data_IF_505599871520
#
_entry.id   IF_505599871520
#
_cell.length_a   1.000
_cell.length_b   1.000
_cell.length_c   1.000
_cell.angle_alpha   90.00
_cell.angle_beta   90.00
_cell.angle_gamma   90.00
#
_symmetry.space_group_name_H-M   'P 1'
#
loop_
_entity.id
_entity.type
_entity.pdbx_description
1 polymer ?
#
# COMPACT_ATOMS: atom_id res chain seq x y z
N UNK A 1 -15.42 19.16 -31.07
CA UNK A 1 -14.94 18.75 -30.25
C UNK A 1 -15.49 17.23 -29.48
N UNK A 2 -17.10 18.03 -28.43
CA UNK A 2 -17.32 16.83 -28.15
C UNK A 2 -17.55 15.39 -28.17
N UNK A 3 -17.45 14.91 -29.45
CA UNK A 3 -17.03 13.46 -30.35
C UNK A 3 -15.73 12.83 -29.70
N UNK A 4 -14.58 13.92 -30.27
CA UNK A 4 -13.26 13.07 -29.80
C UNK A 4 -13.29 12.94 -28.11
N UNK A 5 -13.77 14.06 -27.18
CA UNK A 5 -13.58 13.62 -25.79
C UNK A 5 -14.22 12.06 -25.42
N UNK A 6 -15.36 11.91 -25.81
CA UNK A 6 -16.11 11.06 -25.85
C UNK A 6 -15.29 9.76 -26.42
N UNK A 7 -14.78 9.49 -27.28
CA UNK A 7 -13.99 8.60 -27.75
C UNK A 7 -12.61 8.66 -26.84
N UNK A 8 -11.79 9.49 -26.40
CA UNK A 8 -10.76 9.55 -25.71
C UNK A 8 -11.25 8.49 -24.19
N UNK A 9 -12.48 9.59 -23.81
CA UNK A 9 -12.80 8.84 -22.49
C UNK A 9 -13.23 6.97 -22.28
N UNK A 10 -14.02 7.06 -23.51
CA UNK A 10 -14.43 5.49 -23.87
C UNK A 10 -12.49 4.31 -24.33
N UNK A 11 -11.82 4.97 -24.83
CA UNK A 11 -10.76 4.48 -25.34
C UNK A 11 -9.53 4.07 -23.50
N UNK A 12 -9.70 5.10 -22.38
CA UNK A 12 -9.53 5.15 -21.40
C UNK A 12 -9.85 3.99 -20.55
N UNK A 13 -11.14 4.34 -20.73
CA UNK A 13 -11.84 3.21 -19.82
C UNK A 13 -12.03 1.69 -19.81
N UNK A 14 -11.80 1.61 -21.74
CA UNK A 14 -11.74 -0.15 -22.01
C UNK A 14 -10.13 -0.27 -21.45
N UNK A 15 -9.02 0.46 -22.04
CA UNK A 15 -7.80 0.34 -21.69
C UNK A 15 -7.41 0.09 -20.06
N UNK A 16 -8.24 0.64 -19.13
CA UNK A 16 -8.15 0.45 -17.91
C UNK A 16 -8.76 -1.03 -17.59
N UNK A 17 -9.81 -1.82 -17.90
CA UNK A 17 -10.58 -2.63 -18.03
C UNK A 17 -9.42 -3.78 -18.52
N UNK A 18 -9.01 -3.67 -19.40
CA UNK A 18 -7.96 -4.52 -20.20
C UNK A 18 -6.45 -4.75 -19.28
N UNK A 19 -6.19 -3.68 -18.50
CA UNK A 19 -4.74 -4.25 -17.61
C UNK A 19 -5.21 -4.55 -16.22
N UNK A 20 -6.21 -4.36 -15.92
CA UNK A 20 -6.84 -5.16 -14.89
C UNK A 20 -7.38 -7.12 -15.20
N UNK A 21 -8.00 -6.78 -16.16
CA UNK A 21 -7.85 -8.00 -16.85
C UNK A 21 -6.77 -9.08 -17.11
N UNK A 22 -6.14 -8.53 -17.14
CA UNK A 22 -4.20 -8.92 -17.27
C UNK A 22 -3.58 -9.13 -16.16
N UNK A 23 -3.94 -8.25 -15.26
CA UNK A 23 -3.32 -8.49 -14.09
C UNK A 23 -3.63 -9.52 -13.19
N UNK A 24 -5.05 -9.83 -13.11
CA UNK A 24 -6.02 -10.79 -12.82
C UNK A 24 -5.59 -12.36 -13.37
N UNK A 25 -5.25 -12.62 -14.56
CA UNK A 25 -4.77 -13.16 -15.14
C UNK A 25 -3.43 -14.18 -15.11
N UNK A 26 -2.49 -12.77 -14.68
CA UNK A 26 -1.05 -13.36 -14.14
C UNK A 26 -1.47 -14.25 -12.55
N UNK A 27 -2.21 -13.21 -11.95
CA UNK A 27 -2.78 -14.17 -10.52
C UNK A 27 -2.78 -14.89 -10.50
N UNK A 28 -3.48 -15.81 -11.16
CA UNK A 28 -4.19 -17.43 -11.48
C UNK A 28 -3.14 -18.37 -11.72
N UNK A 29 -2.30 -18.25 -12.22
CA UNK A 29 -0.94 -19.07 -12.18
C UNK A 29 0.21 -19.19 -11.69
N UNK A 30 -0.05 -19.57 -10.37
CA UNK A 30 1.56 -19.30 -9.53
C UNK A 30 2.25 -20.62 -9.79
N UNK A 31 1.76 -21.67 -10.51
CA UNK A 31 2.57 -23.33 -10.01
C UNK A 31 3.03 -23.46 -11.59
N UNK A 32 3.98 -23.17 -12.56
CA UNK A 32 4.86 -23.70 -13.82
C UNK A 32 6.48 -23.51 -12.59
N UNK A 33 6.82 -24.20 -11.96
CA UNK A 33 8.02 -24.64 -12.39
C UNK A 33 8.39 -25.54 -13.20
N UNK A 34 10.10 -25.32 -13.85
CA UNK A 34 10.26 -26.37 -14.83
C UNK A 34 10.66 -27.37 -13.92
N UNK A 35 10.19 -28.47 -14.45
CA UNK A 35 10.60 -29.73 -13.72
C UNK A 35 12.29 -30.24 -13.61
N UNK A 36 12.76 -30.44 -12.76
CA UNK A 36 14.50 -31.08 -12.57
C UNK A 36 13.97 -32.79 -12.46
N UNK A 37 14.18 -33.68 -13.45
CA UNK A 37 14.80 -34.66 -13.78
C UNK A 37 15.33 -35.24 -12.54
N UNK A 38 14.64 -36.29 -12.08
CA UNK A 38 15.55 -37.25 -11.00
C UNK A 38 14.59 -38.78 -10.94
N UNK A 39 15.30 -39.99 -11.51
CA UNK A 39 14.71 -41.10 -11.20
C UNK A 39 14.52 -41.57 -9.82
N UNK A 40 13.89 -42.78 -9.98
CA UNK A 40 13.73 -44.13 -8.85
C UNK A 40 12.40 -44.67 -8.40
N UNK A 41 12.05 -45.71 -8.04
CA UNK A 41 11.02 -46.56 -8.14
C UNK A 41 10.12 -47.19 -7.23
N UNK A 42 8.72 -47.29 -7.44
CA UNK A 42 8.02 -48.38 -6.45
C UNK A 42 7.12 -48.33 -5.55
N UNK A 43 5.65 -47.73 -5.82
CA UNK A 43 5.42 -47.88 -4.18
C UNK A 43 3.83 -47.91 -4.74
N UNK A 44 2.95 -49.30 -5.30
CA UNK A 44 2.14 -49.56 -5.39
C UNK A 44 0.85 -49.26 -4.54
N UNK A 45 -0.44 -48.26 -4.78
CA UNK A 45 -1.36 -47.82 -3.93
C UNK A 45 -2.42 -47.30 -4.74
N UNK A 46 -3.03 -48.28 -4.58
CA UNK A 46 -4.77 -47.51 -5.31
C UNK A 46 -5.72 -46.51 -4.79
N UNK A 47 -5.72 -45.88 -5.83
CA UNK A 47 -7.41 -45.34 -5.83
C UNK A 47 -7.88 -44.79 -6.22
N UNK A 48 -8.91 -45.31 -7.41
CA UNK A 48 -9.98 -44.36 -8.40
C UNK A 48 -10.92 -43.21 -7.56
N UNK A 49 -11.09 -41.99 -8.02
CA UNK A 49 -12.61 -41.73 -8.14
C UNK A 49 -12.16 -40.15 -9.00
N UNK A 50 -12.22 -40.40 -10.08
CA UNK A 50 -12.60 -39.20 -11.30
C UNK A 50 -13.88 -38.93 -11.02
N UNK A 51 -13.94 -37.46 -10.32
CA UNK A 51 -15.18 -36.89 -10.64
C UNK A 51 -15.40 -36.50 -11.79
N UNK A 52 -16.48 -36.58 -12.68
CA UNK A 52 -17.14 -35.85 -13.79
C UNK A 52 -17.28 -34.73 -13.61
N UNK A 53 -16.45 -34.20 -14.03
CA UNK A 53 -16.86 -32.11 -13.59
C UNK A 53 -17.90 -32.35 -15.08
N UNK A 54 -18.80 -31.06 -14.55
CA UNK A 54 -20.37 -31.14 -15.78
C UNK A 54 -19.74 -30.06 -16.75
N UNK A 55 -20.41 -30.79 -17.80
CA UNK A 55 -20.08 -29.99 -19.49
C UNK A 55 -20.79 -29.02 -19.59
N UNK A 56 -21.05 -28.46 -18.85
CA UNK A 56 -22.23 -27.17 -18.60
C UNK A 56 -21.03 -25.69 -18.27
N UNK A 57 -20.18 -25.62 -17.85
CA UNK A 57 -18.96 -24.46 -17.99
C UNK A 57 -18.22 -23.97 -19.40
N UNK A 58 -18.07 -25.12 -20.68
CA UNK A 58 -17.48 -24.75 -21.65
C UNK A 58 -17.95 -24.14 -22.48
N UNK A 59 -19.58 -24.61 -22.65
CA UNK A 59 -20.13 -23.97 -23.53
C UNK A 59 -20.75 -22.65 -23.08
N UNK A 60 -21.21 -21.87 -21.95
CA UNK A 60 -21.02 -20.51 -22.06
C UNK A 60 -19.60 -19.52 -22.40
N UNK A 61 -18.80 -20.20 -22.03
CA UNK A 61 -17.47 -19.56 -22.34
C UNK A 61 -17.00 -19.67 -24.25
N UNK A 62 -17.48 -20.52 -24.48
CA UNK A 62 -17.60 -20.39 -26.29
C UNK A 62 -18.55 -19.40 -26.93
N UNK A 63 -20.10 -19.41 -26.10
CA UNK A 63 -20.93 -18.34 -26.57
C UNK A 63 -20.09 -16.87 -26.48
N UNK A 64 -19.41 -16.65 -25.20
CA UNK A 64 -19.26 -15.42 -25.29
C UNK A 64 -17.93 -15.09 -25.90
N UNK A 65 -16.96 -15.88 -26.33
CA UNK A 65 -15.48 -15.79 -27.72
C UNK A 65 -16.56 -15.47 -28.56
N UNK A 66 -17.74 -16.29 -28.99
CA UNK A 66 -18.53 -15.59 -30.51
C UNK A 66 -18.39 -14.39 -30.56
N UNK A 67 -19.56 -13.91 -29.82
CA UNK A 67 -20.19 -13.01 -29.26
C UNK A 67 -19.09 -11.34 -29.37
N UNK A 68 -17.92 -11.87 -29.00
CA UNK A 68 -16.59 -10.67 -28.94
C UNK A 68 -15.91 -10.80 -30.34
N UNK A 69 -15.90 -11.99 -31.01
CA UNK A 69 -15.65 -11.94 -32.03
C UNK A 69 -16.40 -11.07 -32.99
N UNK A 70 -17.57 -11.62 -33.34
CA UNK A 70 -18.72 -10.76 -34.16
C UNK A 70 -18.74 -9.28 -33.78
N UNK A 71 -18.77 -9.04 -32.58
CA UNK A 71 -18.53 -7.81 -32.42
C UNK A 71 -17.27 -6.78 -32.72
N UNK A 72 -16.07 -7.50 -32.80
CA UNK A 72 -15.00 -6.82 -33.08
C UNK A 72 -15.10 -6.72 -34.94
N UNK A 73 -15.66 -7.48 -35.42
CA UNK A 73 -15.76 -7.59 -37.06
C UNK A 73 -16.54 -6.42 -37.36
N UNK A 74 -17.62 -6.10 -36.78
CA UNK A 74 -18.15 -5.06 -37.16
C UNK A 74 -17.97 -3.72 -36.61
N UNK A 75 -16.98 -3.26 -35.84
CA UNK A 75 -16.03 -2.05 -35.45
C UNK A 75 -15.24 -2.19 -35.80
N UNK A 76 -14.72 -2.58 -36.98
CA UNK A 76 -13.17 -2.26 -37.87
C UNK A 76 -13.79 -0.94 -39.32
N UNK A 77 -13.52 0.52 -39.07
CA UNK A 77 -13.37 1.12 -39.68
C UNK A 77 -12.66 0.65 -40.72
N UNK A 78 -13.52 1.31 -42.10
CA UNK A 78 -12.97 0.91 -43.75
C UNK A 78 -11.10 2.25 -43.32
N UNK A 79 -10.49 1.15 -43.34
CA UNK A 79 -8.88 2.35 -43.68
C UNK A 79 -8.71 3.28 -44.65
N UNK A 80 -8.68 4.31 -44.34
CA UNK A 80 -8.11 5.49 -45.22
C UNK A 80 -6.86 4.83 -46.09
N UNK A 81 -6.46 5.42 -47.45
CA UNK A 81 -4.95 4.81 -47.76
C UNK A 81 -3.83 6.05 -46.82
N UNK A 82 -2.93 5.59 -46.79
CA UNK A 82 -1.85 5.76 -45.86
C UNK A 82 -0.84 6.91 -47.33
N UNK A 83 -0.27 8.08 -46.96
CA UNK A 83 0.16 8.70 -47.44
C UNK A 83 1.99 8.05 -47.62
N UNK A 84 2.69 7.89 -48.72
CA UNK A 84 3.76 7.32 -48.73
C UNK A 84 4.99 8.15 -47.84
N UNK A 85 5.67 7.69 -47.73
CA UNK A 85 7.12 8.41 -47.26
C UNK A 85 8.16 8.11 -48.27
N UNK A 86 8.72 9.68 -48.02
CA UNK A 86 9.81 9.90 -49.01
C UNK A 86 11.18 9.49 -48.37
N UNK A 87 12.54 9.36 -49.42
CA UNK A 87 13.40 8.49 -48.51
C UNK A 87 14.27 9.53 -47.99
N UNK A 88 15.40 8.95 -46.62
CA UNK A 88 16.26 9.79 -46.57
C UNK A 88 17.70 9.56 -47.27
N UNK A 89 18.81 10.40 -46.67
CA UNK A 89 20.09 10.23 -47.36
C UNK A 89 20.97 9.67 -46.21
N UNK A 90 21.53 8.44 -46.96
CA UNK A 90 22.74 7.83 -46.16
C UNK A 90 23.81 9.07 -45.72
N UNK A 91 24.75 8.73 -44.85
CA UNK A 91 26.15 8.52 -44.87
C UNK A 91 26.49 7.95 -43.32
N UNK A 92 27.81 7.27 -44.00
CA UNK A 92 29.03 7.41 -43.49
C UNK A 92 29.74 7.25 -41.93
N UNK A 93 29.90 5.95 -41.66
CA UNK A 93 30.58 4.95 -41.05
C UNK A 93 32.29 5.63 -40.81
N UNK A 94 33.11 5.58 -39.86
CA UNK A 94 34.09 5.84 -39.78
C UNK A 94 34.50 4.84 -38.42
N UNK A 95 35.29 3.65 -38.87
CA UNK A 95 35.87 2.64 -37.69
C UNK A 95 37.44 3.43 -37.23
N UNK A 96 37.52 3.50 -35.61
CA UNK A 96 38.70 3.04 -35.62
C UNK A 96 39.17 1.99 -34.18
N UNK A 97 39.51 1.17 -34.24
CA UNK A 97 40.76 0.20 -33.26
C UNK A 97 40.57 0.57 -32.05
N UNK A 98 40.83 -0.49 -30.83
CA UNK A 98 41.48 -0.79 -29.77
C UNK A 98 43.11 -0.71 -29.86
N UNK A 99 43.66 -0.86 -28.85
CA UNK A 99 43.49 -1.71 -27.88
C UNK A 99 44.40 -1.43 -25.97
N UNK A 100 43.93 -2.18 -25.69
CA UNK A 100 44.85 -3.18 -24.39
C UNK A 100 44.66 -2.33 -22.71
N UNK A 101 44.41 -3.14 -21.95
CA UNK A 101 45.56 -3.71 -21.03
C UNK A 101 46.55 -3.48 -20.32
N UNK A 102 47.44 -2.94 -19.38
CA UNK A 102 48.48 -3.12 -18.61
C UNK A 102 48.30 -2.49 -17.04
N UNK A 103 48.35 -3.78 -16.15
CA UNK A 103 48.84 -3.12 -14.53
C UNK A 103 49.41 -2.41 -14.16
N UNK A 104 49.48 -1.45 -12.99
CA UNK A 104 50.71 -0.96 -12.31
C UNK A 104 50.95 -1.37 -11.01
N UNK A 105 52.41 -0.70 -10.75
CA UNK A 105 53.15 -1.73 -9.84
C UNK A 105 53.40 -0.34 -8.74
N UNK A 106 53.73 -0.72 -7.23
CA UNK A 106 54.50 -0.13 -6.78
C UNK A 106 55.82 0.33 -6.83
N UNK A 107 55.56 1.81 -5.75
CA UNK A 107 57.18 2.03 -5.42
C UNK A 107 57.21 3.53 -4.88
N UNK A 108 57.41 3.93 -3.87
CA UNK A 108 58.44 4.97 -3.83
C UNK A 108 57.96 6.24 -3.19
N UNK A 109 58.10 7.04 -1.63
CA UNK A 109 57.32 7.95 -0.87
C UNK A 109 58.15 9.09 -1.49
N UNK A 110 56.73 10.34 -1.74
CA UNK A 110 57.70 11.75 -1.44
C UNK A 110 58.03 12.39 -0.09
N UNK A 111 58.85 13.81 -0.41
CA UNK A 111 59.51 14.24 0.77
C UNK A 111 58.12 15.18 1.74
N UNK A 112 58.52 15.10 2.94
CA UNK A 112 57.81 16.40 3.54
C UNK A 112 57.81 17.56 2.96
N UNK A 113 56.60 17.95 2.90
CA UNK A 113 56.11 19.47 2.40
C UNK A 113 54.78 19.77 3.64
N UNK A 114 55.12 21.10 3.73
CA UNK A 114 54.45 22.35 4.32
C UNK A 114 52.64 21.43 4.94
N UNK A 115 52.43 21.96 5.99
CA UNK A 115 50.93 21.64 6.55
C UNK A 115 49.90 22.43 5.80
N UNK A 116 48.70 21.64 5.38
CA UNK A 116 47.96 22.20 5.14
C UNK A 116 47.14 22.81 5.78
N UNK A 117 47.47 24.81 5.13
CA UNK A 117 46.38 25.71 6.18
C UNK A 117 44.90 24.93 5.64
N UNK A 118 44.74 24.54 7.13
CA UNK A 118 43.21 24.38 7.30
C UNK A 118 42.57 25.92 6.97
N UNK A 119 41.54 25.94 5.73
CA UNK A 119 40.76 26.76 5.79
C UNK A 119 39.71 26.99 6.88
N UNK A 120 39.95 28.13 7.81
CA UNK A 120 39.35 28.21 9.33
C UNK A 120 37.43 28.43 8.43
N UNK A 121 36.85 27.41 9.25
CA UNK A 121 35.63 27.10 9.11
C UNK A 121 34.58 28.05 8.85
N UNK A 122 34.24 28.43 7.78
CA UNK A 122 33.12 29.20 7.24
C UNK A 122 31.49 28.05 8.54
N UNK A 123 31.73 28.34 9.66
CA UNK A 123 30.42 28.57 10.72
C UNK A 123 29.68 28.57 9.68
N UNK A 124 28.46 27.33 9.61
CA UNK A 124 27.43 27.76 8.16
C UNK A 124 26.37 28.75 9.41
N UNK A 125 26.51 29.52 8.47
CA UNK A 125 25.38 31.07 9.47
C UNK A 125 23.87 29.88 9.31
N UNK A 126 23.40 30.08 10.61
CA UNK A 126 21.94 29.29 10.56
C UNK A 126 21.12 29.92 9.67
N UNK A 127 20.67 28.87 8.63
CA UNK A 127 20.02 28.96 7.43
C UNK A 127 18.27 28.86 8.04
N UNK A 128 17.93 29.48 8.15
CA UNK A 128 16.69 29.84 8.71
C UNK A 128 15.70 28.97 7.96
N UNK A 129 15.76 27.61 8.50
CA UNK A 129 14.66 26.89 7.98
C UNK A 129 13.58 27.60 7.66
N UNK A 130 12.93 27.27 6.02
CA UNK A 130 11.55 28.12 5.58
C UNK A 130 10.69 27.46 6.55
N UNK A 131 9.24 28.26 7.26
CA UNK A 131 8.37 28.14 8.26
C UNK A 131 7.85 26.65 8.04
N UNK A 132 7.40 26.27 6.31
CA UNK A 132 6.84 24.55 6.29
C UNK A 132 8.11 23.47 6.31
N UNK A 133 9.30 23.90 6.14
CA UNK A 133 10.30 22.97 6.52
C UNK A 133 10.49 22.54 8.19
N UNK A 134 9.89 23.43 9.09
CA UNK A 134 9.89 23.07 10.32
C UNK A 134 8.90 22.56 10.92
N UNK A 135 7.34 22.43 10.11
CA UNK A 135 6.37 21.69 10.62
C UNK A 135 6.46 20.11 9.91
N UNK A 136 7.27 19.90 8.77
CA UNK A 136 7.41 18.33 8.37
C UNK A 136 8.35 18.23 9.14
N UNK A 137 9.63 18.68 9.30
CA UNK A 137 10.70 18.25 10.26
C UNK A 137 10.80 18.54 11.56
N UNK A 138 10.06 18.35 12.63
CA UNK A 138 9.80 19.01 14.10
C UNK A 138 11.31 18.53 14.61
N UNK A 139 11.79 19.69 15.39
CA UNK A 139 12.50 19.07 16.27
C UNK A 139 12.82 18.20 17.29
N UNK A 140 13.94 17.40 17.05
CA UNK A 140 14.58 15.62 17.68
C UNK A 140 14.41 15.99 18.85
N UNK A 141 12.85 15.01 19.04
CA UNK A 141 12.88 14.41 20.79
C UNK A 141 13.88 13.41 21.11
N UNK A 142 13.73 13.37 22.04
CA UNK A 142 14.25 11.80 22.60
C UNK A 142 13.49 10.87 22.73
N UNK A 143 13.66 9.76 22.06
CA UNK A 143 12.53 8.56 21.93
C UNK A 143 12.34 7.66 23.10
N UNK A 144 11.61 8.57 24.10
CA UNK A 144 11.45 7.49 25.31
C UNK A 144 9.96 6.67 24.97
N UNK A 145 9.93 5.56 25.41
CA UNK A 145 8.77 4.70 25.45
C UNK A 145 7.59 5.39 26.81
N UNK A 146 6.68 6.19 26.35
CA UNK A 146 5.55 6.25 27.46
C UNK A 146 5.35 5.22 27.99
N UNK A 147 4.55 4.99 29.02
CA UNK A 147 3.41 4.09 29.22
C UNK A 147 2.10 4.39 29.00
N UNK A 148 1.91 3.16 28.32
CA UNK A 148 0.05 3.34 28.68
C UNK A 148 -1.05 3.64 29.73
N UNK A 149 -1.98 4.03 30.04
CA UNK A 149 -3.04 3.62 31.07
C UNK A 149 -3.05 2.39 31.28
N UNK A 150 -3.13 1.29 32.33
CA UNK A 150 -3.30 0.15 32.06
C UNK A 150 -5.09 -0.07 32.00
N UNK A 151 -5.97 0.60 32.24
CA UNK A 151 -6.89 0.67 32.09
C UNK A 151 -7.30 0.50 30.34
N UNK A 152 -7.21 1.51 29.84
CA UNK A 152 -7.30 1.81 27.93
C UNK A 152 -6.49 0.94 27.60
N UNK A 153 -5.61 0.04 28.29
CA UNK A 153 -4.50 -1.09 27.21
C UNK A 153 -5.47 -2.83 27.61
N UNK A 154 -6.15 -2.62 28.53
CA UNK A 154 -6.92 -3.12 28.71
C UNK A 154 -8.32 -3.80 28.05
N UNK A 155 -8.72 -2.23 27.91
CA UNK A 155 -9.71 -2.65 27.23
C UNK A 155 -9.36 -2.64 25.89
N UNK A 156 -8.81 -2.13 25.03
CA UNK A 156 -8.18 -2.25 23.45
C UNK A 156 -8.16 -3.67 23.74
N UNK A 157 -7.00 -4.21 24.32
CA UNK A 157 -6.39 -5.73 24.03
C UNK A 157 -8.23 -6.96 24.00
N UNK A 158 -8.90 -6.31 25.04
CA UNK A 158 -10.04 -6.57 25.40
C UNK A 158 -11.09 -7.00 23.52
N UNK A 159 -10.91 -5.56 22.92
CA UNK A 159 -11.45 -5.41 21.67
C UNK A 159 -10.54 -6.13 20.60
N UNK A 160 -9.62 -6.12 20.47
CA UNK A 160 -8.73 -7.20 19.40
C UNK A 160 -8.99 -8.59 19.62
N UNK A 161 -8.73 -9.07 21.19
CA UNK A 161 -9.40 -10.70 20.94
C UNK A 161 -10.63 -11.14 20.97
N UNK A 162 -11.61 -10.37 20.81
CA UNK A 162 -13.16 -10.38 20.07
C UNK A 162 -12.84 -10.58 18.72
N UNK A 163 -11.86 -9.54 17.63
CA UNK A 163 -11.60 -9.77 16.64
C UNK A 163 -10.70 -10.70 16.12
N UNK A 164 -9.45 -10.99 16.96
CA UNK A 164 -8.47 -11.98 17.11
C UNK A 164 -9.27 -13.40 16.73
N UNK A 165 -10.10 -13.76 17.52
CA UNK A 165 -11.17 -14.96 18.06
C UNK A 165 -12.13 -15.12 17.00
N UNK A 166 -12.43 -13.93 16.19
CA UNK A 166 -13.86 -14.30 15.61
C UNK A 166 -12.98 -14.10 13.83
N UNK A 167 -11.91 -13.57 13.76
CA UNK A 167 -10.88 -13.90 12.35
C UNK A 167 -10.23 -15.40 12.26
N UNK A 168 -9.86 -15.64 13.56
CA UNK A 168 -9.61 -17.39 13.37
C UNK A 168 -10.57 -18.38 13.23
N UNK A 169 -11.56 -18.36 13.35
CA UNK A 169 -12.66 -18.86 13.18
C UNK A 169 -13.47 -18.95 12.00
N UNK A 170 -13.38 -17.31 11.06
CA UNK A 170 -14.46 -17.19 10.18
C UNK A 170 -12.95 -17.05 9.43
N UNK A 171 -12.03 -16.75 9.35
CA UNK A 171 -11.05 -15.96 8.33
C UNK A 171 -9.75 -15.92 8.53
N UNK A 172 -9.29 -17.41 8.64
CA UNK A 172 -7.93 -17.40 9.04
C UNK A 172 -6.86 -17.33 7.81
N UNK A 173 -7.32 -17.12 6.79
CA UNK A 173 -6.06 -16.33 5.91
C UNK A 173 -6.13 -15.29 6.40
N UNK A 174 -6.82 -14.20 6.65
CA UNK A 174 -6.64 -12.69 7.13
C UNK A 174 -6.35 -12.19 8.60
N UNK A 175 -7.06 -13.57 9.59
CA UNK A 175 -6.41 -13.80 10.59
C UNK A 175 -4.41 -14.18 10.41
N UNK A 176 -4.32 -14.97 9.52
CA UNK A 176 -3.10 -14.56 9.48
C UNK A 176 -1.91 -13.68 8.85
N UNK A 177 -2.74 -12.40 8.33
CA UNK A 177 -2.28 -11.24 7.83
C UNK A 177 -1.81 -10.19 9.53
N UNK A 178 -2.33 -10.49 10.22
CA UNK A 178 -2.14 -9.66 11.36
C UNK A 178 -0.77 -9.62 11.44
N UNK A 179 -0.12 -8.40 11.74
CA UNK A 179 1.53 -8.21 12.01
C UNK A 179 1.59 -8.50 13.59
N UNK A 180 2.94 -8.89 13.53
CA UNK A 180 3.52 -9.07 14.71
C UNK A 180 3.48 -7.77 15.74
N UNK A 181 3.52 -8.03 17.30
CA UNK A 181 3.54 -7.18 17.82
C UNK A 181 4.58 -5.93 18.14
N UNK A 182 4.07 -4.52 17.78
CA UNK A 182 4.93 -3.70 17.83
C UNK A 182 6.13 -3.65 19.23
N UNK A 183 7.12 -2.78 18.78
CA UNK A 183 8.34 -2.94 19.58
C UNK A 183 7.90 -1.62 20.04
N UNK A 184 8.14 -1.48 21.53
CA UNK A 184 8.09 -0.02 22.04
C UNK A 184 8.75 1.35 21.78
N UNK A 185 10.15 1.20 21.91
CA UNK A 185 11.32 1.87 21.00
C UNK A 185 11.10 2.33 19.74
N UNK A 186 9.83 1.81 18.44
CA UNK A 186 9.84 1.85 17.02
C UNK A 186 8.55 3.07 17.37
N UNK A 187 7.78 2.81 18.14
CA UNK A 187 6.70 3.55 18.06
C UNK A 187 6.90 4.72 19.03
N UNK A 188 7.61 5.10 19.93
CA UNK A 188 8.22 6.21 20.59
C UNK A 188 9.39 6.78 19.37
N UNK A 189 10.72 5.83 18.60
CA UNK A 189 10.95 6.59 17.80
C UNK A 189 10.03 7.03 16.81
N UNK A 190 9.05 6.77 16.19
CA UNK A 190 7.60 7.33 15.45
C UNK A 190 7.44 8.86 15.64
N UNK A 191 6.67 8.37 17.17
CA UNK A 191 6.33 9.51 17.96
C UNK A 191 7.25 10.86 17.99
N UNK A 192 8.34 10.82 18.18
CA UNK A 192 9.89 11.35 18.38
C UNK A 192 10.17 12.17 17.00
N UNK A 193 9.84 11.68 15.91
CA UNK A 193 10.40 12.18 14.52
C UNK A 193 8.74 12.53 13.71
N UNK A 194 8.11 12.32 14.06
CA UNK A 194 6.78 12.99 13.81
C UNK A 194 5.87 14.28 14.58
N UNK A 195 6.85 13.87 15.15
CA UNK A 195 6.49 15.92 16.55
C UNK A 195 5.18 15.44 17.32
N UNK A 196 4.62 14.33 17.19
CA UNK A 196 3.02 13.92 17.61
C UNK A 196 3.01 12.64 18.69
N UNK A 197 2.60 12.57 19.52
CA UNK A 197 2.27 11.59 20.47
C UNK A 197 1.47 10.68 20.11
N UNK A 198 0.98 9.35 20.30
CA UNK A 198 0.09 8.85 19.73
C UNK A 198 -1.00 8.19 20.61
N UNK A 199 -2.20 8.81 20.40
CA UNK A 199 -3.20 8.39 21.46
C UNK A 199 -3.47 6.89 21.84
N UNK A 200 -2.84 7.07 23.32
CA UNK A 200 -2.99 5.87 24.19
C UNK A 200 -3.76 4.23 23.40
N UNK A 201 -4.78 4.34 23.21
CA UNK A 201 -6.03 3.58 22.09
C UNK A 201 -5.02 2.87 21.09
N UNK A 202 -4.67 3.81 20.17
CA UNK A 202 -3.68 3.50 19.17
C UNK A 202 -2.06 3.09 19.45
N UNK A 203 -1.58 3.75 20.32
CA UNK A 203 -0.20 2.81 21.07
C UNK A 203 -0.26 2.06 21.61
N UNK A 204 -1.10 1.32 22.50
CA UNK A 204 -2.09 0.16 22.97
C UNK A 204 -2.06 -1.07 21.57
N UNK A 205 -2.92 -0.92 20.54
CA UNK A 205 -3.27 -1.47 19.57
C UNK A 205 -2.10 -1.78 18.91
N UNK A 206 -1.14 -0.80 18.35
CA UNK A 206 -0.01 -0.94 17.63
C UNK A 206 1.13 -2.19 18.42
N UNK A 207 1.02 -1.62 19.86
CA UNK A 207 1.86 -3.09 20.93
C UNK A 207 1.23 -4.16 20.83
N UNK A 208 0.04 -4.43 20.24
CA UNK A 208 -0.52 -5.96 19.75
C UNK A 208 -0.51 -6.20 18.43
N UNK A 209 -0.28 -5.37 18.04
CA UNK A 209 -0.30 -6.02 16.32
C UNK A 209 0.15 -4.50 15.45
N UNK A 210 1.59 -4.70 14.72
CA UNK A 210 2.39 -3.44 14.00
C UNK A 210 1.77 -3.64 12.90
N UNK A 211 0.30 -3.27 12.61
CA UNK A 211 -0.20 -3.61 11.11
C UNK A 211 -1.08 -4.50 10.60
N UNK A 212 -1.74 -4.78 9.77
CA UNK A 212 -2.23 -5.72 9.09
C UNK A 212 -2.19 -5.68 7.46
N UNK A 213 -1.70 -6.30 6.91
CA UNK A 213 -1.72 -6.33 5.26
C UNK A 213 -3.00 -6.77 4.49
N UNK A 214 -4.02 -7.81 5.28
CA UNK A 214 -5.16 -7.79 5.00
C UNK A 214 -6.31 -8.07 5.35
N UNK A 215 -6.02 -7.01 6.56
CA UNK A 215 -7.24 -6.56 7.74
C UNK A 215 -7.36 -4.73 7.49
N UNK A 216 -8.04 -4.65 7.79
CA UNK A 216 -8.02 -2.54 7.96
C UNK A 216 -9.24 -2.51 8.85
N UNK A 217 -9.46 -1.32 9.88
CA UNK A 217 -10.44 -1.13 10.32
C UNK A 217 -10.97 -0.33 9.24
N UNK A 218 -11.98 -0.74 8.59
CA UNK A 218 -13.23 -0.38 8.06
C UNK A 218 -12.53 -0.25 6.51
N UNK A 219 -11.25 -0.77 6.33
CA UNK A 219 -10.74 -0.82 5.01
C UNK A 219 -9.96 -2.06 4.58
N UNK A 220 -8.70 -1.86 3.65
CA UNK A 220 -7.86 -2.87 3.17
C UNK A 220 -6.81 -3.58 4.09
N UNK A 221 -6.23 -2.40 4.58
CA UNK A 221 -4.89 -2.54 5.60
C UNK A 221 -4.82 -1.76 6.71
N UNK A 222 -4.04 -2.22 7.53
CA UNK A 222 -3.70 -1.50 8.58
C UNK A 222 -2.40 -1.20 9.17
N UNK A 223 -2.01 0.32 8.96
CA UNK A 223 -0.47 0.37 9.01
C UNK A 223 0.55 0.01 9.76
N UNK A 224 1.81 -0.55 9.33
CA UNK A 224 2.85 -0.57 10.49
C UNK A 224 3.46 0.60 10.97
N UNK A 225 3.88 1.25 12.38
CA UNK A 225 4.02 1.92 12.72
C UNK A 225 5.54 2.67 11.90
N UNK A 226 5.84 1.41 11.56
CA UNK A 226 6.90 2.30 9.89
C UNK A 226 6.22 2.81 8.83
N UNK A 227 5.50 2.34 8.06
CA UNK A 227 4.17 2.43 7.32
C UNK A 227 3.21 4.23 7.98
N UNK A 228 2.99 3.98 8.80
CA UNK A 228 2.30 5.88 9.89
C UNK A 228 3.42 6.94 9.81
N UNK A 229 4.61 6.21 9.89
CA UNK A 229 5.99 7.95 9.68
C UNK A 229 6.25 8.09 8.60
N UNK A 230 6.47 6.92 7.66
CA UNK A 230 6.68 7.16 5.85
C UNK A 230 5.82 8.30 5.60
N UNK A 231 4.27 7.88 5.28
CA UNK A 231 3.07 8.08 4.99
C UNK A 231 2.71 9.73 5.82
N UNK A 232 2.85 9.74 6.92
CA UNK A 232 2.95 11.37 7.35
C UNK A 232 4.08 12.09 6.95
N UNK A 233 5.00 11.77 6.67
CA UNK A 233 6.16 12.40 6.00
C UNK A 233 6.01 12.78 4.58
N UNK A 234 5.05 12.41 4.19
CA UNK A 234 4.96 12.05 2.76
C UNK A 234 3.47 13.44 2.17
N UNK A 235 2.72 13.26 3.17
CA UNK A 235 1.56 13.90 3.39
C UNK A 235 2.20 15.55 3.22
N UNK A 236 3.03 15.56 4.85
CA UNK A 236 3.80 16.86 5.00
C UNK A 236 4.12 17.11 3.91
N UNK A 237 5.31 16.74 3.39
CA UNK A 237 6.11 17.30 2.38
C UNK A 237 5.27 17.69 0.45
N UNK A 238 4.12 16.94 0.83
CA UNK A 238 3.61 17.18 -0.42
C UNK A 238 2.53 18.18 -0.68
N UNK A 239 2.55 19.13 0.77
CA UNK A 239 1.84 20.20 0.95
C UNK A 239 0.56 20.06 0.80
N UNK A 240 0.48 18.14 0.56
CA UNK A 240 -1.30 17.96 0.70
C UNK A 240 -2.33 18.32 1.88
N UNK A 241 -3.07 18.97 1.56
CA UNK A 241 -4.59 18.97 1.86
C UNK A 241 -4.48 17.62 1.12
N UNK A 242 -5.74 16.91 2.49
CA UNK A 242 -5.73 15.81 2.22
C UNK A 242 -7.33 15.93 1.60
N UNK A 243 -7.45 16.84 1.24
CA UNK A 243 -8.95 18.10 0.51
C UNK A 243 -8.33 19.08 -0.51
N UNK A 244 -8.91 19.52 -1.69
CA UNK A 244 -8.75 20.85 -2.36
C UNK A 244 -8.59 22.39 -1.45
N UNK A 245 -7.85 22.46 -0.97
CA UNK A 245 -7.36 23.73 -0.40
C UNK A 245 -7.76 24.28 0.69
N UNK A 246 -7.09 22.56 1.69
CA UNK A 246 -6.69 22.15 3.01
C UNK A 246 -5.27 22.06 3.08
N UNK A 247 -4.66 22.99 3.85
CA UNK A 247 -3.01 22.35 3.96
C UNK A 247 -3.18 20.88 5.00
N UNK A 248 -1.92 20.11 5.14
CA UNK A 248 -1.94 19.30 5.75
C UNK A 248 -1.83 19.56 7.35
N UNK A 249 -2.99 18.73 8.35
CA UNK A 249 -2.73 19.29 9.79
C UNK A 249 -1.28 18.00 10.42
N UNK A 250 -0.71 18.49 10.83
CA UNK A 250 1.27 17.70 11.65
C UNK A 250 0.47 16.65 12.50
N UNK A 251 -0.55 17.24 12.86
CA UNK A 251 -1.15 15.96 14.35
C UNK A 251 -2.13 14.91 13.80
N UNK A 252 -1.94 14.84 12.37
CA UNK A 252 -3.12 14.05 11.67
C UNK A 252 -2.52 12.69 11.60
N UNK A 253 -2.64 11.24 12.32
CA UNK A 253 -1.65 10.07 12.09
C UNK A 253 -2.75 9.28 10.98
N UNK A 254 -1.61 8.71 10.16
CA UNK A 254 -2.64 8.21 8.68
C UNK A 254 -1.94 6.29 9.84
N UNK A 255 -3.02 5.75 10.10
CA UNK A 255 -3.17 4.01 10.41
C UNK A 255 -3.77 3.19 9.55
N UNK A 256 -4.30 3.41 8.76
CA UNK A 256 -4.66 2.52 7.40
C UNK A 256 -5.23 2.74 5.96
N UNK A 257 -5.38 1.83 5.06
CA UNK A 257 -5.68 2.42 3.69
C UNK A 257 -7.20 1.85 4.16
N UNK A 258 -7.97 2.78 3.16
CA UNK A 258 -9.18 1.88 2.46
C UNK A 258 -9.23 1.90 1.19
N UNK A 259 -10.52 1.89 0.62
CA UNK A 259 -10.21 1.37 -0.75
C UNK A 259 -10.38 3.06 -1.82
N UNK A 260 -10.74 3.95 -1.01
CA UNK A 260 -11.01 5.09 -1.72
C UNK A 260 -9.90 6.25 -0.81
N UNK A 261 -9.60 6.03 0.43
CA UNK A 261 -8.95 6.90 0.94
C UNK A 261 -8.03 5.92 2.10
N UNK A 262 -7.38 7.18 3.05
CA UNK A 262 -6.94 6.65 4.58
C UNK A 262 -7.58 7.06 5.53
N UNK A 263 -7.59 6.19 6.64
CA UNK A 263 -7.62 6.18 7.87
C UNK A 263 -7.23 7.03 8.64
N UNK A 264 -7.31 8.17 9.30
CA UNK A 264 -6.27 8.91 10.03
C UNK A 264 -7.18 9.10 11.52
N UNK A 265 -5.96 9.14 12.63
CA UNK A 265 -6.50 9.30 13.65
C UNK A 265 -5.93 10.89 13.97
N UNK A 266 -6.48 12.15 14.74
CA UNK A 266 -5.99 12.97 15.52
C UNK A 266 -5.14 12.90 16.96
N UNK A 267 -3.77 13.54 16.76
CA UNK A 267 -3.41 13.77 18.33
C UNK A 267 -3.92 14.13 19.25
N UNK A 268 -4.62 15.15 18.75
CA UNK A 268 -5.29 16.13 20.12
C UNK A 268 -6.53 15.74 20.64
N UNK A 269 -7.22 15.55 19.88
CA UNK A 269 -9.01 15.18 20.10
C UNK A 269 -9.18 13.90 20.42
N UNK A 270 -8.37 13.21 21.72
CA UNK A 270 -8.52 11.95 22.22
C UNK A 270 -8.40 11.08 21.54
N UNK A 271 -7.50 10.93 20.28
CA UNK A 271 -7.69 9.76 19.22
C UNK A 271 -9.37 9.84 18.12
N UNK A 272 -10.09 11.21 17.77
CA UNK A 272 -10.99 11.18 17.12
C UNK A 272 -10.18 10.96 15.80
N UNK A 273 -11.06 9.65 14.90
CA UNK A 273 -10.94 9.33 13.86
C UNK A 273 -11.43 9.82 12.31
N UNK A 274 -11.03 10.11 11.67
CA UNK A 274 -11.18 10.48 10.19
C UNK A 274 -11.09 9.98 9.17
N UNK A 275 -11.90 10.18 7.88
CA UNK A 275 -10.99 9.44 6.57
C UNK A 275 -10.90 10.19 5.67
N UNK A 276 -10.05 10.24 4.81
CA UNK A 276 -9.45 11.24 3.44
C UNK A 276 -10.47 10.83 2.51
N UNK A 277 -11.18 11.79 1.95
CA UNK A 277 -11.83 11.38 0.63
C UNK A 277 -13.55 11.73 0.48
N UNK A 278 -13.94 11.83 1.95
CA UNK A 278 -14.81 12.57 2.11
C UNK A 278 -15.09 13.87 2.02
N UNK A 279 -16.24 14.83 1.43
CA UNK A 279 -16.35 15.79 1.73
C UNK A 279 -16.59 16.17 3.86
N UNK A 280 -15.93 17.00 3.80
CA UNK A 280 -15.60 17.73 5.44
C UNK A 280 -16.58 17.67 6.65
N UNK A 281 -18.14 17.74 6.13
CA UNK A 281 -18.98 17.34 6.79
C UNK A 281 -19.59 16.14 6.56
N UNK A 282 -19.11 15.15 6.04
CA UNK A 282 -19.55 13.51 6.52
C UNK A 282 -18.18 12.87 6.98
N UNK A 283 -17.76 13.25 7.86
CA UNK A 283 -16.50 12.21 9.05
C UNK A 283 -17.47 11.04 9.68
N UNK A 284 -17.54 10.74 8.34
CA UNK A 284 -17.92 9.00 8.68
C UNK A 284 -17.64 7.89 8.36
N UNK A 285 -16.79 7.64 8.47
CA UNK A 285 -15.75 6.05 8.26
C UNK A 285 -16.45 5.03 8.00
N UNK A 286 -16.90 4.59 7.02
CA UNK A 286 -17.93 3.41 6.75
C UNK A 286 -19.43 4.22 7.25
N UNK A 287 -19.89 5.27 7.22
CA UNK A 287 -21.43 5.44 8.02
C UNK A 287 -21.60 5.80 10.01
N UNK A 288 -19.84 5.20 9.89
CA UNK A 288 -19.74 5.20 11.90
C UNK A 288 -19.56 6.43 12.16
N UNK A 289 -20.41 6.80 13.14
CA UNK A 289 -19.64 7.90 14.13
C UNK A 289 -19.00 6.97 15.31
N UNK A 290 -17.60 7.63 14.78
CA UNK A 290 -16.47 7.19 15.81
C UNK A 290 -15.58 8.00 16.40
N UNK A 291 -16.21 8.24 18.00
CA UNK A 291 -15.33 9.76 18.68
C UNK A 291 -13.71 8.89 18.96
N UNK A 292 -13.67 8.21 19.27
CA UNK A 292 -12.01 7.89 18.76
C UNK A 292 -11.51 6.42 18.59
N UNK A 293 -10.24 5.88 18.18
CA UNK A 293 -9.64 5.05 18.11
C UNK A 293 -10.40 3.96 18.51
N UNK A 294 -10.47 3.54 19.58
CA UNK A 294 -10.84 2.97 20.90
C UNK A 294 -12.50 2.91 20.65
N UNK A 295 -12.65 3.41 20.30
CA UNK A 295 -14.49 3.53 19.34
C UNK A 295 -14.76 2.58 18.42
N UNK A 296 -14.00 2.82 17.84
CA UNK A 296 -13.50 2.61 16.10
C UNK A 296 -13.22 0.63 16.06
N UNK A 297 -12.22 0.46 17.38
CA UNK A 297 -11.67 -1.29 17.29
C UNK A 297 -12.80 -1.90 18.15
N UNK A 298 -13.97 -0.95 19.10
CA UNK A 298 -15.09 -1.69 19.66
C UNK A 298 -16.02 -1.44 18.53
N UNK A 299 -16.82 -0.79 17.36
CA UNK A 299 -17.08 -0.75 16.58
C UNK A 299 -17.20 -2.17 15.57
N UNK A 300 -15.45 -2.61 15.26
CA UNK A 300 -15.08 -3.09 14.64
C UNK A 300 -15.30 -4.93 14.98
N UNK A 301 -14.87 -5.21 16.33
CA UNK A 301 -14.95 -6.10 17.00
C UNK A 301 -16.76 -6.52 17.10
N UNK A 302 -17.69 -5.50 17.54
CA UNK A 302 -19.07 -5.43 17.52
C UNK A 302 -19.86 -6.08 16.07
N UNK A 303 -19.09 -5.30 14.98
CA UNK A 303 -19.99 -5.56 13.52
C UNK A 303 -19.61 -7.14 13.09
N UNK A 304 -18.00 -7.45 13.30
CA UNK A 304 -17.91 -8.46 12.95
C UNK A 304 -18.73 -10.10 13.12
N UNK A 305 -18.76 -9.81 15.17
CA UNK A 305 -19.88 -10.67 16.07
C UNK A 305 -21.37 -10.30 15.38
N UNK A 306 -21.44 -9.10 15.00
CA UNK A 306 -23.26 -9.16 14.85
C UNK A 306 -23.50 -9.22 13.15
N UNK A 307 -22.57 -9.59 12.42
CA UNK A 307 -22.24 -9.49 10.72
C UNK A 307 -23.03 -8.24 10.38
N UNK A 308 -22.36 -7.00 10.87
CA UNK A 308 -22.76 -5.75 10.54
C UNK A 308 -22.33 -4.73 10.83
N UNK A 309 -21.51 -3.73 10.29
CA UNK A 309 -20.91 -2.69 10.62
C UNK A 309 -21.50 -0.71 9.97
N UNK A 310 -22.16 -1.04 10.66
CA UNK A 310 -22.77 0.55 10.13
C UNK A 310 -23.45 -0.10 8.76
N UNK A 311 -23.21 0.63 7.89
CA UNK A 311 -23.94 -0.04 6.16
C UNK A 311 -23.11 -1.09 5.91
N UNK A 312 -21.59 -1.45 6.38
CA UNK A 312 -21.05 -2.32 6.26
C UNK A 312 -21.24 -4.11 6.15
N UNK A 313 -21.42 -5.21 5.73
CA UNK A 313 -21.70 -6.59 6.05
C UNK A 313 -20.11 -7.55 5.79
N UNK A 314 -19.65 -7.78 6.67
CA UNK A 314 -18.53 -8.84 6.75
C UNK A 314 -18.99 -9.89 5.41
N UNK A 315 -18.23 -9.85 4.64
CA UNK A 315 -18.01 -11.50 4.11
C UNK A 315 -16.89 -12.15 4.20
N UNK A 316 -17.33 -13.48 4.01
CA UNK A 316 -16.10 -14.26 4.16
C UNK A 316 -15.95 -15.10 2.96
N UNK A 317 -14.83 -15.25 2.17
CA UNK A 317 -14.61 -15.61 0.70
C UNK A 317 -12.96 -16.51 0.77
N UNK A 318 -12.89 -18.05 0.91
CA UNK A 318 -11.72 -18.64 0.95
C UNK A 318 -11.16 -18.53 2.14
N UNK A 319 -11.92 -17.97 3.20
CA UNK A 319 -10.88 -18.01 4.79
C UNK A 319 -10.48 -16.29 4.79
N UNK A 320 -10.90 -15.32 3.60
CA UNK A 320 -10.51 -14.12 3.79
C UNK A 320 -11.82 -13.44 3.82
N UNK A 321 -11.81 -12.01 4.78
CA UNK A 321 -12.62 -10.94 5.53
C UNK A 321 -12.66 -10.24 4.08
N UNK A 322 -13.82 -9.81 3.48
CA UNK A 322 -14.13 -8.59 2.82
C UNK A 322 -15.12 -8.03 3.58
N UNK A 323 -15.44 -7.02 2.73
CA UNK A 323 -16.51 -5.97 3.35
C UNK A 323 -18.19 -5.83 1.89
N UNK A 324 -18.98 -5.77 2.39
CA UNK A 324 -20.17 -5.26 1.15
C UNK A 324 -20.79 -4.26 1.55
#
# INVERSE_FOLDING_TARGET
MLKLVRTALTAAILTAIAVRLRRRARQENPGQTPDHTAVGPAGSGRSRRSGRITPLVLTAVAVVAVAVLVAAAFLTPAASPEPTPSPAPERSMLAASSPADTPSPAGTPPPATAPPTTPVGASPSPELLAPSDLVCRPPARPALARPIDPRVRRAVNGQWRRIERWLKRNAPRTYATLGARGRPGRIALAEARMGVEFPDALRASLLRHDGAAGFGLLGERMFSVREIRLLWRQYCRDGGGILPGQDWDNKLIPVGSQVEGTLLVSAEDAGSVFEIGDEPTSTRPGGLRVRSYYGLLRAMADGLERGRLGEWRPRVADGVLTWE
#
